data_IF_057385224517
#
_entry.id   IF_057385224517
#
_cell.length_a   1.000
_cell.length_b   1.000
_cell.length_c   1.000
_cell.angle_alpha   90.00
_cell.angle_beta   90.00
_cell.angle_gamma   90.00
#
_symmetry.space_group_name_H-M   'P 1'
#
loop_
_entity.id
_entity.type
_entity.pdbx_description
1 polymer ?
#
# COMPACT_ATOMS: atom_id res chain seq x y z
N UNK A 1 13.56 -18.04 -48.31
CA UNK A 1 13.23 -19.34 -47.22
C UNK A 1 12.44 -19.11 -45.99
N UNK A 2 11.36 -19.47 -45.66
CA UNK A 2 10.47 -19.30 -44.26
C UNK A 2 10.81 -19.98 -43.93
N UNK A 3 12.02 -19.15 -42.55
CA UNK A 3 11.65 -19.97 -41.31
C UNK A 3 10.22 -20.26 -40.74
N UNK A 4 10.33 -21.81 -40.82
CA UNK A 4 8.96 -22.47 -39.67
C UNK A 4 9.15 -21.72 -38.55
N UNK A 5 8.53 -21.39 -37.58
CA UNK A 5 8.39 -21.52 -36.34
C UNK A 5 7.93 -22.42 -35.67
N UNK A 6 8.47 -23.22 -35.12
CA UNK A 6 8.19 -24.34 -34.41
C UNK A 6 7.50 -23.49 -33.02
N UNK A 7 6.53 -24.64 -32.32
CA UNK A 7 6.03 -24.20 -31.03
C UNK A 7 7.29 -24.20 -30.10
N UNK A 8 8.11 -25.13 -30.13
CA UNK A 8 9.67 -24.95 -29.09
C UNK A 8 10.18 -23.28 -29.44
N UNK A 9 9.99 -22.75 -30.43
CA UNK A 9 10.63 -21.50 -30.74
C UNK A 9 9.53 -20.46 -29.97
N UNK A 10 8.46 -20.89 -30.03
CA UNK A 10 7.44 -19.67 -29.50
C UNK A 10 7.80 -19.60 -27.61
N UNK A 11 7.62 -20.96 -27.11
CA UNK A 11 8.00 -20.99 -25.69
C UNK A 11 9.57 -20.28 -24.97
N UNK A 12 10.21 -20.93 -26.04
CA UNK A 12 11.88 -19.76 -25.51
C UNK A 12 11.76 -18.16 -25.90
N UNK A 13 10.90 -18.34 -26.86
CA UNK A 13 10.62 -16.22 -27.33
C UNK A 13 10.17 -16.16 -25.45
N UNK A 14 8.82 -16.69 -25.33
CA UNK A 14 8.09 -16.77 -24.09
C UNK A 14 8.63 -16.61 -23.04
N UNK A 15 9.78 -17.47 -22.14
CA UNK A 15 10.86 -17.48 -21.33
C UNK A 15 11.29 -16.77 -21.25
N UNK A 16 11.83 -16.15 -22.38
CA UNK A 16 13.16 -15.30 -22.59
C UNK A 16 12.20 -13.57 -21.99
N UNK A 17 11.42 -14.04 -22.54
CA UNK A 17 10.67 -12.72 -22.64
C UNK A 17 10.15 -12.78 -20.92
N UNK A 18 9.65 -13.29 -20.07
CA UNK A 18 9.19 -13.40 -19.12
C UNK A 18 10.54 -13.58 -18.10
N UNK A 19 11.73 -14.01 -18.37
CA UNK A 19 12.97 -13.50 -17.32
C UNK A 19 13.51 -11.75 -17.61
N UNK A 20 13.62 -11.51 -18.84
CA UNK A 20 14.04 -10.34 -19.28
C UNK A 20 13.09 -9.57 -18.49
N UNK A 21 11.66 -9.05 -18.55
CA UNK A 21 10.31 -8.87 -17.89
C UNK A 21 10.40 -8.53 -16.54
N UNK A 22 10.57 -9.64 -16.25
CA UNK A 22 10.51 -10.65 -14.72
C UNK A 22 11.10 -9.68 -13.61
N UNK A 23 12.43 -9.13 -13.69
CA UNK A 23 13.37 -8.37 -13.21
C UNK A 23 12.93 -7.05 -13.26
N UNK A 24 12.19 -6.19 -14.27
CA UNK A 24 11.80 -4.83 -14.24
C UNK A 24 10.50 -4.96 -13.26
N UNK A 25 10.03 -5.96 -13.30
CA UNK A 25 8.61 -6.35 -12.55
C UNK A 25 8.81 -6.38 -11.59
N UNK A 26 9.88 -6.75 -10.80
CA UNK A 26 10.70 -7.43 -9.45
C UNK A 26 10.62 -5.85 -8.57
N UNK A 27 11.22 -5.05 -9.99
CA UNK A 27 12.27 -4.03 -9.51
C UNK A 27 10.60 -2.70 -9.32
N UNK A 28 10.06 -3.00 -10.01
CA UNK A 28 8.58 -2.21 -9.82
C UNK A 28 7.83 -2.54 -8.73
N UNK A 29 7.67 -3.80 -8.13
CA UNK A 29 6.69 -4.12 -7.24
C UNK A 29 7.71 -3.63 -5.77
N UNK A 30 9.09 -3.63 -5.47
CA UNK A 30 10.07 -2.98 -4.89
C UNK A 30 9.63 -1.81 -4.20
N UNK A 31 9.65 -1.03 -5.28
CA UNK A 31 9.78 0.54 -6.02
C UNK A 31 8.06 0.62 -5.34
N UNK A 32 7.11 0.31 -5.80
CA UNK A 32 5.25 0.39 -5.42
C UNK A 32 5.17 0.47 -3.75
N UNK A 33 5.86 -0.78 -3.06
CA UNK A 33 6.01 -1.15 -1.85
C UNK A 33 6.86 -0.31 -0.96
N UNK A 34 7.56 -0.04 -1.30
CA UNK A 34 8.45 1.67 -0.63
C UNK A 34 7.85 2.68 -0.72
N UNK A 35 7.26 2.89 -1.86
CA UNK A 35 6.29 4.48 -1.60
C UNK A 35 5.16 4.11 -0.96
N UNK A 36 4.73 3.06 -0.96
CA UNK A 36 2.87 2.76 -0.37
C UNK A 36 3.26 2.78 1.20
N UNK A 37 4.75 2.63 1.78
CA UNK A 37 5.41 2.73 3.41
C UNK A 37 5.53 3.82 3.38
N UNK A 38 5.99 4.82 2.70
CA UNK A 38 6.24 6.14 2.84
C UNK A 38 4.90 6.90 3.19
N UNK A 39 4.07 7.12 2.06
CA UNK A 39 2.83 7.33 2.14
C UNK A 39 2.14 7.10 3.50
N UNK A 40 1.69 5.59 4.01
CA UNK A 40 0.97 5.55 5.21
C UNK A 40 2.14 6.28 6.20
N UNK A 41 3.00 6.27 6.35
CA UNK A 41 4.35 6.57 7.44
C UNK A 41 3.82 8.44 7.47
N UNK A 42 3.42 8.72 6.72
CA UNK A 42 3.71 10.49 6.16
C UNK A 42 1.86 10.74 6.62
N UNK A 43 1.18 9.79 6.02
CA UNK A 43 -0.30 10.19 6.30
C UNK A 43 -0.75 10.15 8.66
N UNK A 44 -0.13 8.75 8.83
CA UNK A 44 0.35 8.72 10.25
C UNK A 44 0.75 9.40 10.91
N UNK A 45 1.89 10.22 10.12
CA UNK A 45 2.89 11.21 10.97
C UNK A 45 1.70 12.38 10.81
N UNK A 46 1.46 13.15 9.97
CA UNK A 46 0.20 14.11 9.88
C UNK A 46 -0.63 13.79 10.59
N UNK A 47 -1.66 13.12 10.93
CA UNK A 47 -2.73 12.98 11.69
C UNK A 47 -1.90 12.84 13.07
N UNK A 48 -0.54 12.33 13.24
CA UNK A 48 -0.51 12.49 14.87
C UNK A 48 0.00 14.16 15.39
N UNK A 49 1.01 14.72 14.24
CA UNK A 49 1.06 16.00 14.42
C UNK A 49 0.02 17.21 14.86
N UNK A 50 -1.06 16.75 14.00
CA UNK A 50 -2.31 17.80 13.71
C UNK A 50 -3.27 17.61 14.71
N UNK A 51 -2.96 16.15 15.70
CA UNK A 51 -3.63 16.25 17.45
C UNK A 51 -3.15 16.43 18.32
N UNK A 52 -2.12 16.98 18.15
CA UNK A 52 -0.53 16.81 19.36
C UNK A 52 -1.13 17.53 20.16
N UNK A 53 -2.18 18.36 20.02
CA UNK A 53 -2.46 19.17 22.05
C UNK A 53 -3.68 18.39 22.10
N UNK A 54 -4.08 17.58 21.29
CA UNK A 54 -5.51 17.18 21.88
C UNK A 54 -5.08 15.62 22.71
N UNK A 55 -3.82 15.10 22.17
CA UNK A 55 -2.97 13.99 22.67
C UNK A 55 -2.33 14.73 24.34
N UNK A 56 -1.96 15.57 23.79
CA UNK A 56 -1.36 16.29 25.45
C UNK A 56 -2.12 16.44 26.40
N UNK A 57 -3.33 16.91 26.04
CA UNK A 57 -4.57 17.27 26.91
C UNK A 57 -5.10 15.91 27.92
N UNK A 58 -5.23 14.97 27.14
CA UNK A 58 -5.87 13.80 27.07
C UNK A 58 -4.24 12.76 28.23
N UNK A 59 -3.07 13.27 28.04
CA UNK A 59 -2.05 12.81 29.08
C UNK A 59 -2.42 13.55 30.33
N UNK A 60 -2.74 14.82 30.15
CA UNK A 60 -2.61 15.86 31.48
C UNK A 60 -3.94 15.13 32.10
N UNK A 61 -5.08 14.93 31.42
CA UNK A 61 -6.10 14.23 32.79
C UNK A 61 -5.56 12.78 32.64
N UNK A 62 -4.88 12.27 33.05
CA UNK A 62 -4.41 10.92 33.65
C UNK A 62 -4.07 9.84 32.20
N UNK A 63 -4.89 10.28 31.66
CA UNK A 63 -4.78 9.02 30.48
C UNK A 63 -3.36 8.51 30.38
N UNK A 64 -3.12 6.98 30.45
CA UNK A 64 -1.87 6.35 29.59
C UNK A 64 -1.60 6.57 28.66
N UNK A 65 -0.22 6.83 27.96
CA UNK A 65 -0.45 6.86 26.63
C UNK A 65 -0.76 5.66 25.63
N UNK A 66 -0.92 4.52 26.25
CA UNK A 66 -1.31 3.18 25.69
C UNK A 66 -2.80 3.47 24.88
N UNK A 67 -3.33 4.17 25.82
CA UNK A 67 -4.84 4.59 25.85
C UNK A 67 -5.10 5.36 24.57
N UNK A 68 -4.20 6.14 24.69
CA UNK A 68 -4.34 7.27 23.60
C UNK A 68 -4.19 6.74 22.05
N UNK A 69 -3.23 5.91 22.26
CA UNK A 69 -2.88 5.81 21.06
C UNK A 69 -3.28 4.45 20.46
N UNK A 70 -4.37 3.48 21.39
CA UNK A 70 -5.48 2.37 21.11
C UNK A 70 -6.32 3.58 20.44
N UNK A 71 -6.98 4.72 20.68
CA UNK A 71 -8.27 5.61 19.99
C UNK A 71 -7.56 5.73 18.87
N UNK A 72 -6.29 6.90 18.85
CA UNK A 72 -5.79 6.98 17.37
C UNK A 72 -5.91 5.98 16.44
N UNK A 73 -5.14 4.62 16.64
CA UNK A 73 -5.15 3.83 16.28
C UNK A 73 -6.09 2.78 15.80
N UNK A 74 -7.17 2.87 16.79
CA UNK A 74 -8.71 2.40 15.97
C UNK A 74 -8.61 2.65 14.64
N UNK A 75 -8.70 4.35 14.91
CA UNK A 75 -9.49 5.19 13.86
C UNK A 75 -8.03 5.24 12.75
N UNK A 76 -7.41 4.96 12.42
CA UNK A 76 -6.40 4.88 11.19
C UNK A 76 -6.79 3.62 11.05
N UNK A 77 -7.01 2.63 11.63
CA UNK A 77 -6.70 1.23 11.37
C UNK A 77 -8.37 0.78 10.38
N UNK A 78 -9.33 0.94 10.62
CA UNK A 78 -10.76 1.43 10.36
C UNK A 78 -10.38 2.08 8.69
N UNK A 79 -10.31 3.36 9.27
CA UNK A 79 -10.05 3.90 7.80
C UNK A 79 -9.38 3.38 6.36
N UNK A 80 -8.57 2.39 7.41
CA UNK A 80 -7.14 1.91 6.39
C UNK A 80 -7.83 0.49 5.94
N UNK A 81 -8.39 -0.23 6.68
CA UNK A 81 -9.17 -1.69 6.01
C UNK A 81 -10.41 -1.18 5.33
N UNK A 82 -11.01 -0.10 5.64
CA UNK A 82 -12.19 0.20 4.30
C UNK A 82 -11.64 1.07 3.12
N UNK A 83 -9.92 1.76 3.34
CA UNK A 83 -9.43 2.33 2.16
C UNK A 83 -9.18 0.83 1.17
N UNK A 84 -8.62 -0.02 1.95
CA UNK A 84 -8.21 -1.53 1.42
C UNK A 84 -9.03 -1.94 0.83
N UNK A 85 -10.19 -2.34 1.11
CA UNK A 85 -11.48 -3.01 0.58
C UNK A 85 -11.84 -1.82 -0.47
N UNK A 86 -11.79 -0.80 -1.03
CA UNK A 86 -12.48 0.36 -1.87
C UNK A 86 -10.88 -0.08 -3.29
N UNK A 87 -9.68 0.44 -2.94
CA UNK A 87 -8.62 0.07 -3.61
C UNK A 87 -8.46 -1.21 -4.56
N UNK A 88 -9.31 -2.36 -4.23
CA UNK A 88 -9.08 -3.75 -4.39
C UNK A 88 -9.80 -3.67 -5.99
N UNK A 89 -11.05 -3.61 -6.07
CA UNK A 89 -11.91 -3.24 -6.82
C UNK A 89 -11.79 -2.41 -7.83
N UNK A 90 -11.16 -1.13 -7.10
CA UNK A 90 -10.97 0.21 -8.14
C UNK A 90 -9.52 -0.24 -8.82
N UNK A 91 -8.49 -1.04 -8.75
CA UNK A 91 -7.30 -1.60 -8.92
C UNK A 91 -7.92 -2.45 -10.12
N UNK A 92 -8.33 -3.21 -9.67
CA UNK A 92 -8.71 -4.14 -11.01
C UNK A 92 -9.67 -3.23 -12.01
N UNK A 93 -10.52 -2.57 -11.81
CA UNK A 93 -11.30 -1.54 -13.23
C UNK A 93 -10.32 -0.87 -13.86
N UNK A 94 -9.37 0.25 -13.32
CA UNK A 94 -8.66 0.61 -13.43
C UNK A 94 -7.39 -0.42 -14.69
N UNK A 95 -6.98 -1.55 -14.31
CA UNK A 95 -5.85 -1.86 -15.22
C UNK A 95 -6.89 -2.48 -16.51
N UNK A 96 -8.27 -3.25 -16.10
CA UNK A 96 -9.16 -3.58 -16.93
C UNK A 96 -9.40 -2.74 -18.24
N UNK A 97 -9.69 -0.91 -17.51
CA UNK A 97 -10.02 0.20 -18.87
C UNK A 97 -8.42 0.24 -19.72
N UNK A 98 -7.67 0.60 -18.95
CA UNK A 98 -5.86 0.38 -19.28
C UNK A 98 -5.63 -0.81 -20.38
N UNK A 99 -6.25 -1.69 -20.17
CA UNK A 99 -6.00 -2.85 -20.55
C UNK A 99 -7.14 -2.91 -22.04
N UNK A 100 -7.69 -2.51 -22.14
CA UNK A 100 -8.54 -2.36 -22.89
C UNK A 100 -8.52 -1.18 -23.79
N UNK A 101 -7.66 -0.27 -23.37
CA UNK A 101 -7.48 0.95 -24.48
C UNK A 101 -6.23 0.26 -25.05
N UNK A 102 -4.96 -0.41 -24.34
CA UNK A 102 -3.94 -0.93 -25.17
C UNK A 102 -4.67 -1.55 -26.39
N UNK A 103 -5.57 -3.00 -26.03
CA UNK A 103 -6.01 -3.63 -27.03
C UNK A 103 -6.32 -2.69 -28.08
N UNK A 104 -6.96 -1.86 -28.50
CA UNK A 104 -8.01 -1.10 -29.33
C UNK A 104 -7.32 -1.22 -30.72
N UNK A 105 -5.43 -0.64 -29.97
CA UNK A 105 -4.88 -0.41 -31.33
C UNK A 105 -4.53 -2.41 -31.82
N UNK A 106 -4.07 -3.67 -32.09
CA UNK A 106 -3.77 -4.71 -31.54
C UNK A 106 -4.83 -5.89 -31.97
N UNK A 107 -4.62 -6.24 -33.36
CA UNK A 107 -5.32 -6.73 -34.17
C UNK A 107 -5.51 -8.54 -33.45
N UNK A 108 -5.66 -8.74 -32.28
CA UNK A 108 -5.55 -9.96 -31.64
C UNK A 108 -6.37 -9.83 -30.41
N UNK A 109 -7.18 -10.67 -29.69
CA UNK A 109 -8.02 -11.21 -28.53
C UNK A 109 -6.80 -12.11 -27.65
N UNK A 110 -6.19 -11.06 -26.54
CA UNK A 110 -5.60 -11.49 -25.43
C UNK A 110 -6.54 -11.88 -24.38
N UNK A 111 -6.96 -12.65 -23.69
CA UNK A 111 -7.84 -12.19 -22.23
C UNK A 111 -7.21 -12.07 -21.24
N UNK A 112 -7.11 -11.00 -20.37
CA UNK A 112 -6.92 -10.80 -19.14
C UNK A 112 -7.19 -11.33 -17.97
N UNK A 113 -6.27 -12.66 -17.86
CA UNK A 113 -6.55 -13.33 -16.86
C UNK A 113 -6.06 -12.97 -15.70
N UNK A 114 -7.03 -13.43 -14.37
CA UNK A 114 -6.27 -12.84 -13.46
C UNK A 114 -7.09 -13.71 -12.36
N UNK A 115 -5.72 -14.48 -11.95
CA UNK A 115 -5.28 -15.48 -10.44
C UNK A 115 -6.26 -15.18 -9.35
N UNK A 116 -7.06 -16.00 -9.29
CA UNK A 116 -8.22 -15.38 -7.65
C UNK A 116 -7.08 -15.17 -6.30
N UNK A 117 -6.03 -16.22 -6.42
CA UNK A 117 -5.14 -15.95 -4.97
C UNK A 117 -4.59 -14.50 -5.18
N UNK A 118 -4.27 -13.82 -6.31
CA UNK A 118 -3.65 -12.27 -6.07
C UNK A 118 -4.63 -11.02 -5.00
N UNK A 119 -5.70 -11.68 -5.14
CA UNK A 119 -6.54 -10.77 -4.03
C UNK A 119 -6.17 -10.85 -2.88
N UNK A 120 -5.87 -12.16 -1.98
CA UNK A 120 -5.70 -12.53 -0.32
C UNK A 120 -3.99 -11.98 -0.40
N UNK A 121 -3.26 -12.44 -1.59
CA UNK A 121 -1.58 -11.35 -1.45
C UNK A 121 -1.88 -10.74 -1.30
N UNK A 122 -2.46 -8.96 -2.29
CA UNK A 122 -1.94 -7.88 -2.21
C UNK A 122 -2.91 -7.38 -0.57
N UNK A 123 -4.12 -7.97 -0.46
CA UNK A 123 -4.23 -7.47 1.28
C UNK A 123 -3.29 -7.79 2.42
N UNK A 124 -2.83 -9.21 2.27
CA UNK A 124 -2.07 -9.36 2.90
C UNK A 124 -0.61 -8.46 3.07
N UNK A 125 -0.43 -8.18 1.68
CA UNK A 125 1.24 -7.18 1.74
C UNK A 125 0.42 -5.97 2.24
N UNK A 126 -0.49 -5.45 2.05
CA UNK A 126 -1.29 -4.07 2.30
C UNK A 126 -1.34 -4.12 4.00
N UNK A 127 -2.04 -5.08 4.52
CA UNK A 127 -2.13 -5.25 6.25
C UNK A 127 -0.75 -5.00 6.13
N UNK A 128 -0.27 -6.37 6.00
CA UNK A 128 2.03 -6.09 6.83
C UNK A 128 2.45 -4.97 6.60
N UNK A 129 2.32 -4.21 5.60
CA UNK A 129 2.65 -2.87 5.33
C UNK A 129 2.15 -2.06 6.68
N UNK A 130 0.62 -2.46 6.98
CA UNK A 130 0.19 -0.91 7.97
C UNK A 130 0.63 -1.54 9.04
N UNK A 131 0.92 -2.97 9.46
CA UNK A 131 1.23 -3.13 10.86
C UNK A 131 2.27 -2.75 10.96
N UNK A 132 3.28 -2.84 10.30
CA UNK A 132 5.02 -2.30 10.20
C UNK A 132 4.94 -0.50 10.88
N UNK A 133 4.07 0.22 10.10
CA UNK A 133 4.16 2.20 10.32
C UNK A 133 3.39 1.64 11.69
N UNK A 134 2.52 1.07 12.21
CA UNK A 134 1.32 1.11 13.43
C UNK A 134 2.59 1.12 14.34
N UNK A 135 3.70 -0.09 14.51
CA UNK A 135 4.08 -0.69 15.50
C UNK A 135 5.00 1.02 15.33
N UNK A 136 5.82 1.34 13.86
CA UNK A 136 6.26 2.64 14.22
C UNK A 136 6.56 3.62 14.93
N UNK A 137 4.55 4.03 14.70
CA UNK A 137 3.91 4.99 15.18
C UNK A 137 3.33 4.72 16.75
N UNK A 138 3.11 3.55 17.46
CA UNK A 138 3.17 3.78 18.98
C UNK A 138 4.09 4.41 19.96
N UNK A 139 5.53 3.66 19.07
CA UNK A 139 6.59 4.13 19.63
C UNK A 139 7.14 5.91 19.50
N UNK A 140 6.15 6.59 18.88
CA UNK A 140 6.46 7.59 18.38
C UNK A 140 5.88 8.56 19.65
N UNK A 141 4.25 8.41 19.36
CA UNK A 141 2.88 8.99 20.51
C UNK A 141 3.39 8.54 22.06
N UNK A 142 4.07 7.36 22.52
CA UNK A 142 4.84 7.37 23.72
C UNK A 142 5.77 8.31 23.81
N UNK A 143 6.81 8.80 23.20
CA UNK A 143 7.41 9.71 22.90
C UNK A 143 7.35 11.26 23.60
N UNK A 144 6.12 11.18 22.96
CA UNK A 144 5.57 13.03 23.01
C UNK A 144 5.42 13.38 24.19
N UNK A 145 6.14 14.40 25.05
CA UNK A 145 6.36 15.06 26.45
C UNK A 145 4.82 15.75 26.30
N UNK A 146 4.90 16.05 28.35
CA UNK A 146 3.94 16.44 28.72
C UNK A 146 3.75 18.17 28.69
N UNK A 147 4.97 18.77 28.11
CA UNK A 147 5.23 20.11 28.09
C UNK A 147 5.18 21.00 26.49
N UNK A 148 4.92 19.25 25.49
CA UNK A 148 4.25 20.36 24.09
C UNK A 148 2.76 20.90 24.32
N UNK A 149 2.13 20.84 25.09
CA UNK A 149 0.82 20.78 25.51
C UNK A 149 0.61 22.83 26.24
N UNK A 150 1.72 23.04 26.72
CA UNK A 150 1.84 24.53 27.58
C UNK A 150 2.63 25.42 26.49
N UNK A 151 2.98 24.69 24.78
CA UNK A 151 4.05 25.35 24.29
C UNK A 151 3.28 26.29 22.95
N UNK A 152 2.23 25.88 22.54
CA UNK A 152 1.11 26.35 21.72
C UNK A 152 0.36 27.21 21.81
N UNK A 153 0.54 27.69 23.36
CA UNK A 153 -0.56 29.10 23.50
C UNK A 153 0.35 30.25 23.94
N UNK A 154 1.19 30.42 23.13
CA UNK A 154 2.04 32.12 22.59
C UNK A 154 1.76 31.75 21.01
#
# INVERSE_FOLDING_TARGET
MASVITRSDLTVMADQLDDSMGEMFYLLYVFAIVIYILLIYLFSKQITEKNITSISMLKILGYDGREISRIYNMTTGIVMMVSLLISLPLSYLLIKVIYYAMMLDYNGWLTLYFAPWIWPVMTAIGAACYLLVHVFQMKKINKIPLSSALKNDE
#
